data_IF_609356941933
#
_entry.id   IF_609356941933
#
_cell.length_a   1.000
_cell.length_b   1.000
_cell.length_c   1.000
_cell.angle_alpha   90.00
_cell.angle_beta   90.00
_cell.angle_gamma   90.00
#
_symmetry.space_group_name_H-M   'P 1'
#
loop_
_entity.id
_entity.type
_entity.pdbx_description
1 polymer ?
#
# COMPACT_ATOMS: atom_id res chain seq x y z
N UNK A 1 6.94 15.25 -0.40
CA UNK A 1 7.77 14.41 0.57
C UNK A 1 7.02 13.14 0.45
N UNK A 2 7.95 12.20 0.38
CA UNK A 2 7.40 10.73 0.23
C UNK A 2 7.76 9.75 1.30
N UNK A 3 7.02 8.74 1.62
CA UNK A 3 7.35 7.45 2.29
C UNK A 3 7.01 6.23 1.31
N UNK A 4 8.11 5.79 1.42
CA UNK A 4 8.40 4.30 0.46
C UNK A 4 8.55 3.56 1.38
N UNK A 5 8.13 1.97 1.10
CA UNK A 5 8.84 0.73 1.70
C UNK A 5 9.39 0.36 0.98
N UNK A 6 10.24 -0.47 1.51
CA UNK A 6 11.08 -1.55 1.01
C UNK A 6 11.56 -3.28 2.03
N UNK A 7 11.04 -3.94 1.62
CA UNK A 7 10.70 -4.84 2.33
C UNK A 7 12.09 -6.13 2.07
N UNK A 8 12.49 -6.42 0.96
CA UNK A 8 13.53 -6.67 0.60
C UNK A 8 15.01 -6.93 1.46
N UNK A 9 15.60 -8.44 2.18
CA UNK A 9 14.85 -9.27 1.85
C UNK A 9 14.04 -10.06 2.87
N UNK A 10 13.93 -9.55 4.27
CA UNK A 10 13.09 -9.54 5.15
C UNK A 10 13.36 -8.94 6.03
N UNK A 11 12.54 -7.08 6.08
CA UNK A 11 12.35 -6.51 6.38
C UNK A 11 10.78 -5.74 6.63
N UNK A 12 9.77 -6.95 6.06
CA UNK A 12 8.12 -6.39 6.41
C UNK A 12 7.77 -6.92 7.96
N UNK A 13 8.20 -7.34 8.64
CA UNK A 13 8.01 -7.46 10.18
C UNK A 13 8.67 -6.77 11.19
N UNK A 14 9.09 -5.10 10.35
CA UNK A 14 9.94 -3.56 10.86
C UNK A 14 8.11 -3.12 10.89
N UNK A 15 7.50 -3.20 9.75
CA UNK A 15 6.11 -2.47 9.74
C UNK A 15 5.21 -3.09 9.81
N UNK A 16 4.83 -4.51 9.85
CA UNK A 16 3.40 -5.33 10.44
C UNK A 16 4.08 -6.65 10.82
N UNK A 17 3.48 -7.17 11.86
CA UNK A 17 4.16 -8.44 12.41
C UNK A 17 3.45 -9.35 11.70
N UNK A 18 4.39 -10.53 10.81
CA UNK A 18 4.04 -11.17 10.25
C UNK A 18 5.22 -12.74 10.58
N UNK A 19 4.89 -13.96 9.57
CA UNK A 19 5.97 -14.99 9.15
C UNK A 19 6.99 -14.43 7.82
N UNK A 20 7.87 -13.92 8.21
CA UNK A 20 8.96 -13.21 6.67
C UNK A 20 9.75 -14.59 6.42
N UNK A 21 9.36 -15.15 5.74
CA UNK A 21 9.73 -16.47 4.90
C UNK A 21 9.08 -16.41 3.81
N UNK A 22 10.01 -16.25 2.89
CA UNK A 22 9.81 -16.29 1.36
C UNK A 22 9.05 -17.50 0.56
N UNK A 23 8.99 -18.69 1.51
CA UNK A 23 8.09 -20.31 1.08
C UNK A 23 6.70 -19.64 1.60
N UNK A 24 6.31 -18.61 2.86
CA UNK A 24 5.14 -18.46 3.15
C UNK A 24 4.28 -17.49 2.36
N UNK A 25 3.59 -17.73 1.30
CA UNK A 25 2.82 -16.76 0.79
C UNK A 25 1.54 -16.48 1.13
N UNK A 26 0.71 -15.48 1.41
CA UNK A 26 -0.33 -15.04 1.55
C UNK A 26 -0.96 -13.87 1.12
N UNK A 27 -2.22 -13.92 0.92
CA UNK A 27 -3.33 -12.83 0.39
C UNK A 27 -3.31 -11.54 0.97
N UNK A 28 -2.93 -10.24 0.59
CA UNK A 28 -3.29 -9.11 1.63
C UNK A 28 -4.38 -8.40 1.18
N UNK A 29 -5.16 -7.85 2.22
CA UNK A 29 -5.71 -6.38 1.46
C UNK A 29 -5.78 -5.51 2.53
N UNK A 30 -5.05 -4.31 1.76
CA UNK A 30 -4.43 -3.50 2.18
C UNK A 30 -5.46 -1.94 2.51
N UNK A 31 -5.58 -1.54 3.24
CA UNK A 31 -5.99 -0.18 3.54
C UNK A 31 -4.86 0.94 4.03
N UNK A 32 -5.27 2.15 3.61
CA UNK A 32 -4.14 3.02 3.63
C UNK A 32 -5.05 4.36 3.88
N UNK A 33 -4.79 4.85 5.33
CA UNK A 33 -5.36 6.20 5.64
C UNK A 33 -4.17 7.19 5.41
N UNK A 34 -4.88 8.23 4.85
CA UNK A 34 -3.82 9.57 4.65
C UNK A 34 -4.70 10.85 4.51
N UNK A 35 -4.05 12.16 4.26
CA UNK A 35 -4.42 13.41 4.34
C UNK A 35 -4.71 13.33 2.78
N UNK A 36 -5.97 13.85 2.51
CA UNK A 36 -6.79 14.47 1.59
C UNK A 36 -5.32 15.15 0.76
N UNK A 37 -5.12 14.99 -0.59
CA UNK A 37 -4.63 15.46 -1.49
C UNK A 37 -2.95 15.04 -1.32
N UNK A 38 -2.54 13.57 -0.39
CA UNK A 38 -1.52 12.33 -0.34
C UNK A 38 -2.10 11.81 -1.59
N UNK A 39 -1.35 10.98 -2.59
CA UNK A 39 -1.51 10.00 -3.15
C UNK A 39 -0.99 8.44 -2.52
N UNK A 40 -1.97 7.99 -2.04
CA UNK A 40 -1.80 6.57 -1.51
C UNK A 40 -1.50 5.67 -2.77
N UNK A 41 -0.53 4.37 -2.86
CA UNK A 41 -0.08 3.70 -4.14
C UNK A 41 0.33 2.42 -3.55
N UNK A 42 -0.11 1.44 -3.86
CA UNK A 42 0.19 -0.14 -3.20
C UNK A 42 0.05 -0.91 -4.66
N UNK A 43 0.53 -2.32 -4.20
CA UNK A 43 0.79 -3.43 -5.16
C UNK A 43 -0.56 -3.21 -6.21
N UNK A 44 -1.68 -3.28 -5.65
CA UNK A 44 -2.77 -3.43 -6.44
C UNK A 44 -3.62 -2.31 -6.83
N UNK A 45 -4.52 -1.82 -7.53
CA UNK A 45 -5.15 -1.15 -7.88
C UNK A 45 -6.27 -0.06 -6.58
N UNK A 46 -6.71 1.01 -6.19
CA UNK A 46 -7.26 1.55 -5.27
C UNK A 46 -8.71 1.18 -5.91
N UNK A 47 -9.77 0.01 -5.18
CA UNK A 47 -11.30 -0.41 -5.10
C UNK A 47 -11.71 0.41 -4.47
N UNK A 48 -11.59 1.10 -3.65
CA UNK A 48 -12.61 2.25 -2.82
C UNK A 48 -11.72 2.78 -1.79
N UNK A 49 -12.34 4.81 -2.05
CA UNK A 49 -11.62 5.47 -1.31
C UNK A 49 -13.25 6.06 -0.69
N UNK A 50 -12.64 6.14 0.88
CA UNK A 50 -13.76 6.38 1.52
C UNK A 50 -13.27 7.78 2.41
N UNK A 51 -14.08 8.82 2.48
CA UNK A 51 -13.95 9.78 3.39
C UNK A 51 -13.70 9.28 5.16
N UNK A 52 -13.17 9.15 5.54
CA UNK A 52 -13.07 9.46 7.24
C UNK A 52 -13.55 10.80 8.05
N UNK A 53 -12.57 11.92 7.46
CA UNK A 53 -12.61 13.23 8.23
C UNK A 53 -13.29 14.34 7.51
N UNK A 54 -12.69 15.21 7.46
CA UNK A 54 -12.49 16.28 6.92
C UNK A 54 -11.44 16.42 6.35
N UNK A 55 -10.30 15.73 6.78
CA UNK A 55 -8.46 16.12 6.42
C UNK A 55 -8.31 14.71 5.99
N UNK A 56 -8.56 13.27 6.47
CA UNK A 56 -8.45 12.62 6.32
C UNK A 56 -9.42 11.32 5.26
N UNK A 57 -8.66 10.28 4.33
CA UNK A 57 -9.51 9.34 3.52
C UNK A 57 -8.72 8.47 3.51
N UNK A 58 -9.25 6.96 3.48
CA UNK A 58 -9.31 5.81 3.68
C UNK A 58 -9.40 5.30 1.96
N UNK A 59 -8.06 4.94 1.48
CA UNK A 59 -8.13 4.01 0.14
C UNK A 59 -7.83 2.55 0.49
N UNK A 60 -8.72 1.45 0.30
CA UNK A 60 -8.88 0.10 0.15
C UNK A 60 -8.73 -0.22 -1.25
N UNK A 61 -7.28 -0.88 -0.96
CA UNK A 61 -6.88 -1.82 -2.35
C UNK A 61 -7.69 -2.84 -2.55
N UNK A 62 -7.88 -3.14 -4.10
CA UNK A 62 -7.94 -4.29 -4.26
C UNK A 62 -6.89 -5.64 -3.72
N UNK A 63 -7.40 -6.96 -3.27
CA UNK A 63 -6.78 -7.91 -2.99
C UNK A 63 -5.46 -8.36 -3.65
N UNK A 64 -4.76 -8.15 -3.23
CA UNK A 64 -3.27 -8.93 -3.59
C UNK A 64 -3.56 -10.54 -3.92
N UNK A 65 -2.74 -11.13 -5.15
CA UNK A 65 -2.57 -12.38 -5.08
C UNK A 65 -1.65 -13.52 -4.22
N UNK A 66 -1.56 -14.29 -4.12
CA UNK A 66 -0.75 -14.84 -2.83
C UNK A 66 0.62 -14.62 -3.05
N UNK A 67 1.40 -13.64 -2.35
CA UNK A 67 3.01 -13.10 -2.44
C UNK A 67 3.19 -13.48 -0.92
N UNK A 68 5.19 -13.51 -1.40
CA UNK A 68 5.61 -13.27 -0.11
C UNK A 68 5.64 -12.06 0.36
N UNK A 69 5.64 -11.90 2.36
CA UNK A 69 5.38 -10.41 3.09
C UNK A 69 6.41 -9.57 2.50
N UNK A 70 7.26 -9.99 1.92
CA UNK A 70 8.57 -8.72 1.47
C UNK A 70 8.32 -8.33 -0.02
N UNK A 71 7.37 -8.70 -0.70
CA UNK A 71 6.90 -7.96 -1.71
C UNK A 71 5.69 -7.11 -1.54
N UNK A 72 5.28 -7.00 -0.21
CA UNK A 72 4.17 -5.40 -0.11
C UNK A 72 4.60 -4.53 -0.60
N UNK A 73 4.77 -3.42 -1.18
CA UNK A 73 5.01 -2.06 -1.34
C UNK A 73 3.43 -1.40 -1.36
N UNK A 74 3.70 -0.08 -0.58
CA UNK A 74 3.19 0.96 -0.21
C UNK A 74 3.77 2.41 -0.73
N UNK A 75 3.35 3.70 -1.14
CA UNK A 75 3.94 4.86 -0.75
C UNK A 75 3.05 5.33 -0.71
N UNK A 76 3.22 6.46 -0.32
CA UNK A 76 2.51 8.43 -0.05
C UNK A 76 3.45 9.04 -0.16
N UNK A 77 3.23 9.91 -1.14
CA UNK A 77 3.69 10.64 -2.12
C UNK A 77 2.90 12.21 -2.60
N UNK A 78 3.39 13.16 -2.57
CA UNK A 78 2.53 14.37 -2.90
C UNK A 78 2.96 14.87 -4.61
N UNK A 79 3.04 13.82 -5.13
CA UNK A 79 4.05 14.14 -6.56
C UNK A 79 2.91 13.84 -7.64
N UNK A 80 2.63 14.57 -8.52
CA UNK A 80 1.89 15.20 -9.50
C UNK A 80 1.41 13.59 -10.34
N UNK A 81 0.18 12.94 -10.71
CA UNK A 81 0.07 11.76 -11.24
C UNK A 81 -0.09 12.08 -12.44
N UNK A 82 1.00 11.78 -13.64
CA UNK A 82 0.49 11.85 -14.93
C UNK A 82 0.10 10.71 -15.42
N UNK A 83 -1.28 10.78 -15.19
CA UNK A 83 -2.20 9.73 -15.73
C UNK A 83 -2.10 9.71 -17.70
N UNK A 84 -1.82 8.90 -18.25
CA UNK A 84 -2.08 8.82 -19.31
C UNK A 84 -3.76 8.40 -19.92
N UNK A 85 -4.23 9.67 -19.94
CA UNK A 85 -5.68 9.38 -20.85
C UNK A 85 -5.33 8.63 -21.92
N UNK A 86 -6.02 7.36 -21.53
CA UNK A 86 -6.38 6.23 -22.61
C UNK A 86 -7.73 5.52 -22.64
#
# INVERSE_FOLDING_TARGET
WAALTNFRPRYSRRVFPCFDDPALKASFDIIIVHKRGINAVSNMPVYRTERRTASLVADTFARTPKIPSYLIAFTLNDFPSFGKGT
#
